data_IF_050788959644
#
_entry.id   IF_050788959644
#
_cell.length_a   1.000
_cell.length_b   1.000
_cell.length_c   1.000
_cell.angle_alpha   90.00
_cell.angle_beta   90.00
_cell.angle_gamma   90.00
#
_symmetry.space_group_name_H-M   'P 1'
#
loop_
_entity.id
_entity.type
_entity.pdbx_description
1 polymer ?
#
# COMPACT_ATOMS: atom_id res chain seq x y z
N UNK A 1 -31.34 55.82 -43.23
CA UNK A 1 -29.99 56.03 -42.42
C UNK A 1 -29.75 54.43 -41.63
N UNK A 2 -30.50 53.67 -41.04
CA UNK A 2 -29.98 52.92 -40.53
C UNK A 2 -30.08 51.86 -40.82
N UNK A 3 -30.69 51.03 -41.71
CA UNK A 3 -30.36 50.29 -42.90
C UNK A 3 -29.46 50.25 -43.63
N UNK A 4 -28.46 51.06 -43.84
CA UNK A 4 -27.77 51.29 -44.29
C UNK A 4 -25.94 51.22 -43.56
N UNK A 5 -26.34 51.61 -42.42
CA UNK A 5 -25.56 50.74 -41.46
C UNK A 5 -25.53 49.50 -40.89
N UNK A 6 -26.40 48.83 -41.37
CA UNK A 6 -27.27 47.43 -40.79
C UNK A 6 -25.49 46.47 -41.45
N UNK A 7 -25.00 46.59 -42.49
CA UNK A 7 -23.96 46.46 -42.45
C UNK A 7 -22.51 45.85 -41.75
N UNK A 8 -22.85 46.98 -41.09
CA UNK A 8 -21.38 47.63 -40.13
C UNK A 8 -21.24 46.14 -39.20
N UNK A 9 -22.15 45.64 -38.51
CA UNK A 9 -22.39 44.33 -37.97
C UNK A 9 -23.18 42.83 -39.03
N UNK A 10 -21.68 42.45 -39.41
CA UNK A 10 -21.85 41.20 -40.35
C UNK A 10 -22.96 40.27 -39.38
N UNK A 11 -24.17 39.70 -39.65
CA UNK A 11 -24.68 38.77 -39.31
C UNK A 11 -24.24 37.40 -39.03
N UNK A 12 -23.15 37.65 -40.39
CA UNK A 12 -22.43 35.99 -40.62
C UNK A 12 -20.85 36.13 -39.89
N UNK A 13 -20.76 37.27 -38.68
CA UNK A 13 -19.72 37.07 -38.38
C UNK A 13 -19.87 35.92 -36.88
N UNK A 14 -21.11 36.01 -36.40
CA UNK A 14 -21.31 34.57 -35.42
C UNK A 14 -21.30 33.89 -35.76
N UNK A 15 -21.99 33.23 -37.16
CA UNK A 15 -22.34 31.88 -37.82
C UNK A 15 -21.26 31.70 -38.34
N UNK A 16 -19.85 32.13 -39.03
CA UNK A 16 -18.49 31.68 -39.02
C UNK A 16 -17.70 31.47 -37.31
N UNK A 17 -17.88 31.98 -36.62
CA UNK A 17 -17.61 31.73 -35.27
C UNK A 17 -17.78 30.61 -34.43
N UNK A 18 -19.26 30.05 -34.79
CA UNK A 18 -19.70 28.95 -34.27
C UNK A 18 -19.55 27.79 -35.32
N UNK A 19 -18.88 27.91 -36.50
CA UNK A 19 -18.67 27.16 -37.55
C UNK A 19 -17.50 26.31 -36.95
N UNK A 20 -16.49 27.55 -36.95
CA UNK A 20 -14.97 27.04 -36.62
C UNK A 20 -14.85 26.64 -35.01
N UNK A 21 -15.85 27.01 -34.06
CA UNK A 21 -15.62 26.11 -33.16
C UNK A 21 -16.02 24.62 -33.16
N UNK A 22 -17.37 24.17 -33.74
CA UNK A 22 -17.59 23.05 -33.97
C UNK A 22 -16.42 22.54 -35.10
N UNK A 23 -15.42 22.94 -35.47
CA UNK A 23 -14.34 22.63 -36.28
C UNK A 23 -13.53 22.57 -35.46
N UNK A 24 -13.08 22.91 -34.14
CA UNK A 24 -12.02 22.68 -33.17
C UNK A 24 -12.75 21.68 -32.47
N UNK A 25 -14.02 21.73 -31.97
CA UNK A 25 -13.97 20.64 -31.02
C UNK A 25 -13.89 19.16 -31.59
N UNK A 26 -14.38 18.93 -32.71
CA UNK A 26 -14.14 17.78 -33.93
C UNK A 26 -12.49 17.70 -34.02
N UNK A 27 -11.53 18.44 -34.30
CA UNK A 27 -10.58 17.79 -34.46
C UNK A 27 -10.07 18.13 -33.08
N UNK A 28 -10.25 18.40 -31.78
CA UNK A 28 -10.15 17.42 -30.03
C UNK A 28 -10.33 16.36 -29.79
N UNK A 29 -11.92 15.96 -30.93
CA UNK A 29 -11.88 14.62 -30.23
C UNK A 29 -11.36 13.83 -31.40
N UNK A 30 -10.73 13.90 -32.18
CA UNK A 30 -10.04 12.58 -33.43
C UNK A 30 -8.91 13.56 -33.62
N UNK A 31 -8.31 13.66 -31.96
CA UNK A 31 -6.62 14.22 -32.23
C UNK A 31 -5.78 12.54 -31.72
N UNK A 32 -4.98 11.93 -32.18
CA UNK A 32 -4.30 10.87 -31.77
C UNK A 32 -3.51 11.03 -31.10
N UNK A 33 -3.31 12.07 -30.42
CA UNK A 33 -1.86 12.00 -28.98
C UNK A 33 -2.83 12.21 -27.82
N UNK A 34 -4.29 12.37 -27.71
CA UNK A 34 -5.03 12.46 -26.67
C UNK A 34 -6.28 11.73 -26.96
N UNK A 35 -6.19 10.25 -27.36
CA UNK A 35 -7.29 9.37 -27.45
C UNK A 35 -8.10 9.29 -26.75
N UNK A 36 -9.56 8.75 -27.13
CA UNK A 36 -11.02 8.71 -26.13
C UNK A 36 -10.91 10.55 -25.69
N UNK A 37 -10.73 11.66 -25.84
CA UNK A 37 -10.99 12.69 -25.70
C UNK A 37 -12.10 13.06 -26.14
N UNK A 38 -13.63 13.60 -25.44
CA UNK A 38 -14.58 14.20 -26.02
C UNK A 38 -14.99 15.74 -25.82
N UNK A 39 -15.02 16.52 -26.63
CA UNK A 39 -15.15 17.97 -25.99
C UNK A 39 -16.91 17.59 -26.19
N UNK A 40 -17.00 18.03 -24.81
CA UNK A 40 -18.61 18.20 -24.20
C UNK A 40 -19.14 19.50 -24.87
N UNK A 41 -18.82 20.45 -24.81
CA UNK A 41 -19.16 22.05 -25.09
C UNK A 41 -18.10 22.32 -26.25
N UNK A 42 -19.22 22.90 -27.01
CA UNK A 42 -18.34 23.64 -28.20
C UNK A 42 -17.72 25.12 -27.97
N UNK A 43 -18.54 25.90 -27.14
CA UNK A 43 -18.39 27.20 -27.22
C UNK A 43 -17.32 27.72 -26.10
N UNK A 44 -16.60 26.95 -25.67
CA UNK A 44 -15.61 27.27 -24.74
C UNK A 44 -14.04 26.52 -25.41
N UNK A 45 -14.07 26.53 -26.26
CA UNK A 45 -13.02 25.68 -26.93
C UNK A 45 -11.64 26.54 -27.02
N UNK A 46 -12.10 28.26 -27.69
CA UNK A 46 -10.67 29.04 -27.64
C UNK A 46 -10.61 29.51 -26.27
N UNK A 47 -11.13 29.27 -25.30
CA UNK A 47 -11.25 30.01 -23.58
C UNK A 47 -10.02 28.70 -22.82
N UNK A 48 -9.92 27.86 -23.39
CA UNK A 48 -8.92 26.67 -23.57
C UNK A 48 -7.30 27.42 -23.30
N UNK A 49 -6.81 28.19 -24.30
CA UNK A 49 -5.96 28.68 -24.25
C UNK A 49 -5.34 30.08 -23.58
N UNK A 50 -6.79 30.44 -22.71
CA UNK A 50 -6.95 31.23 -21.92
C UNK A 50 -6.71 30.71 -20.37
N UNK A 51 -6.51 29.95 -19.78
CA UNK A 51 -6.18 28.88 -18.92
C UNK A 51 -4.84 29.76 -17.96
N UNK A 52 -5.38 30.16 -17.10
CA UNK A 52 -4.10 31.08 -16.11
C UNK A 52 -4.04 29.80 -14.57
N UNK A 53 -5.08 29.54 -14.96
CA UNK A 53 -5.27 28.24 -13.22
C UNK A 53 -6.02 27.27 -13.48
N UNK A 54 -5.11 26.21 -13.06
CA UNK A 54 -5.79 24.89 -13.19
C UNK A 54 -5.56 24.57 -11.76
N UNK A 55 -7.40 24.27 -11.33
CA UNK A 55 -7.55 23.29 -10.31
C UNK A 55 -7.99 22.46 -10.53
N UNK A 56 -6.96 20.83 -9.45
CA UNK A 56 -7.30 19.82 -9.73
C UNK A 56 -7.66 19.20 -8.66
N UNK A 57 -7.95 18.13 -8.84
CA UNK A 57 -8.22 17.24 -7.50
C UNK A 57 -7.28 15.91 -7.47
N UNK A 58 -7.31 15.82 -6.31
CA UNK A 58 -6.45 15.02 -5.68
C UNK A 58 -6.70 13.41 -6.33
N UNK A 59 -7.65 13.10 -5.70
CA UNK A 59 -8.09 11.85 -6.11
C UNK A 59 -8.67 11.30 -7.21
N UNK A 60 -8.27 10.26 -8.18
CA UNK A 60 -8.72 10.05 -9.48
C UNK A 60 -8.45 10.87 -10.24
N UNK A 61 -7.83 11.94 -10.34
CA UNK A 61 -7.18 12.70 -10.82
C UNK A 61 -5.82 12.58 -10.99
N UNK A 62 -4.97 13.57 -10.20
CA UNK A 62 -3.36 13.61 -9.43
C UNK A 62 -3.45 11.82 -9.37
N UNK A 63 -4.03 10.90 -8.28
CA UNK A 63 -2.93 9.73 -8.22
C UNK A 63 -4.89 9.22 -8.66
N UNK A 64 -4.08 7.31 -9.07
CA UNK A 64 -4.63 6.26 -9.20
C UNK A 64 -4.90 5.75 -7.75
N UNK A 65 -6.21 5.39 -7.71
CA UNK A 65 -6.61 4.75 -6.35
C UNK A 65 -5.79 3.28 -6.28
N UNK A 66 -4.84 3.28 -6.26
CA UNK A 66 -4.12 1.79 -6.37
C UNK A 66 -2.62 1.91 -5.07
N UNK A 67 -2.27 0.99 -3.85
CA UNK A 67 -1.09 1.62 -3.26
C UNK A 67 -0.07 0.63 -3.50
N UNK A 68 1.06 1.21 -3.39
CA UNK A 68 2.36 0.09 -3.44
C UNK A 68 3.19 -0.22 -2.57
N UNK A 69 3.66 -0.91 -1.72
CA UNK A 69 4.52 -0.72 -0.94
C UNK A 69 5.90 -0.36 -1.60
N UNK A 70 6.26 0.09 -1.23
CA UNK A 70 7.84 0.83 -1.63
C UNK A 70 9.45 0.73 -0.63
N UNK A 71 9.11 0.78 0.49
CA UNK A 71 9.75 0.89 1.38
C UNK A 71 10.12 -0.08 2.58
N UNK A 72 10.82 0.01 3.46
CA UNK A 72 10.66 -0.74 4.66
C UNK A 72 11.84 -0.38 5.10
N UNK A 73 11.68 -0.11 6.65
CA UNK A 73 12.99 0.18 7.26
C UNK A 73 12.98 -0.74 8.85
N UNK A 74 13.68 -1.94 8.75
CA UNK A 74 13.73 -2.42 10.17
C UNK A 74 15.26 -2.01 11.14
N UNK A 75 15.60 -2.22 11.77
CA UNK A 75 16.70 -2.21 12.76
C UNK A 75 18.21 -2.36 11.74
N UNK A 76 18.05 -3.90 11.58
CA UNK A 76 18.95 -4.04 10.49
C UNK A 76 19.42 -3.05 9.32
N UNK A 77 18.55 -2.98 8.78
CA UNK A 77 18.12 -2.24 7.11
C UNK A 77 17.30 -2.08 6.33
N UNK A 78 17.66 -1.02 5.76
CA UNK A 78 16.41 -0.24 5.17
C UNK A 78 16.81 -1.10 2.93
N UNK A 79 15.17 -1.61 3.16
CA UNK A 79 14.81 -2.83 2.12
C UNK A 79 14.17 -1.60 1.14
N UNK A 80 14.17 -1.56 -0.24
CA UNK A 80 13.45 -1.35 -1.45
C UNK A 80 12.75 -2.67 -2.08
N UNK A 81 10.87 -2.30 -2.17
CA UNK A 81 10.02 -3.28 -3.15
C UNK A 81 11.00 -3.43 -4.67
N UNK A 82 10.72 -4.69 -4.99
CA UNK A 82 11.35 -5.18 -6.08
C UNK A 82 12.97 -5.18 -6.17
N UNK A 83 13.39 -4.51 -6.01
CA UNK A 83 14.88 -4.81 -5.90
C UNK A 83 15.32 -5.91 -4.83
N UNK A 84 14.74 -5.60 -3.33
CA UNK A 84 15.58 -6.46 -2.38
C UNK A 84 14.28 -7.27 -1.90
N UNK A 85 13.08 -7.29 -2.41
CA UNK A 85 12.39 -8.44 -2.32
C UNK A 85 12.82 -9.99 -2.09
N UNK A 86 13.96 -10.44 -3.18
CA UNK A 86 14.33 -11.56 -3.64
C UNK A 86 14.94 -12.29 -2.02
N UNK A 87 15.71 -10.94 -1.86
CA UNK A 87 16.90 -11.02 -0.65
C UNK A 87 16.25 -11.44 0.50
N UNK A 88 15.14 -10.75 0.95
CA UNK A 88 14.13 -10.82 2.12
C UNK A 88 13.70 -11.70 2.44
N UNK A 89 12.87 -11.87 1.29
CA UNK A 89 12.50 -13.79 1.12
C UNK A 89 13.47 -14.69 1.42
N UNK A 90 14.43 -14.87 0.79
CA UNK A 90 15.40 -16.29 1.13
C UNK A 90 16.07 -15.76 2.58
N UNK A 91 16.00 -15.09 3.41
CA UNK A 91 16.46 -14.40 4.62
C UNK A 91 15.55 -14.78 5.36
N UNK A 92 13.83 -14.75 5.15
CA UNK A 92 13.00 -14.99 6.11
C UNK A 92 12.48 -16.49 5.82
N UNK A 93 13.01 -17.10 4.73
CA UNK A 93 12.91 -18.68 4.31
C UNK A 93 13.80 -19.62 5.30
N UNK A 94 14.99 -18.68 5.37
CA UNK A 94 16.19 -19.44 6.20
C UNK A 94 15.95 -19.73 7.66
N UNK A 95 15.55 -18.20 8.31
CA UNK A 95 15.04 -18.21 9.50
C UNK A 95 14.17 -19.24 9.94
N UNK A 96 12.76 -19.21 9.04
CA UNK A 96 11.71 -20.02 9.24
C UNK A 96 11.98 -21.29 9.69
N UNK A 97 13.02 -21.57 8.61
CA UNK A 97 12.96 -23.03 8.10
C UNK A 97 13.86 -23.66 9.39
N UNK A 98 14.40 -23.20 10.43
CA UNK A 98 15.02 -23.10 11.54
C UNK A 98 14.06 -23.43 12.77
N UNK A 99 13.39 -22.16 12.93
CA UNK A 99 12.32 -22.48 13.98
C UNK A 99 11.47 -23.47 13.46
N UNK A 100 10.64 -23.87 12.40
CA UNK A 100 10.01 -25.11 12.22
C UNK A 100 10.86 -26.22 12.55
N UNK A 101 11.72 -26.43 12.20
CA UNK A 101 12.96 -27.47 12.61
C UNK A 101 13.24 -28.19 13.80
N UNK A 102 13.43 -26.72 14.70
CA UNK A 102 13.44 -26.78 16.06
C UNK A 102 12.64 -27.82 16.78
N UNK A 103 12.95 -28.39 17.90
CA UNK A 103 11.90 -29.15 19.12
C UNK A 103 12.32 -28.92 20.55
N UNK A 104 11.19 -28.27 21.38
CA UNK A 104 10.52 -27.75 20.84
C UNK A 104 10.31 -26.17 20.09
N UNK A 105 9.52 -25.83 19.24
CA UNK A 105 9.98 -24.99 18.31
C UNK A 105 9.54 -23.93 18.80
N UNK A 106 10.21 -22.70 19.26
CA UNK A 106 9.99 -21.17 19.80
C UNK A 106 8.98 -20.63 19.14
N UNK A 107 8.61 -20.70 17.95
CA UNK A 107 7.58 -20.30 16.96
C UNK A 107 8.44 -19.14 16.41
N UNK A 108 7.35 -17.99 15.76
CA UNK A 108 7.78 -16.32 14.63
C UNK A 108 8.27 -15.54 16.08
N UNK A 109 7.24 -15.71 17.03
CA UNK A 109 7.67 -14.73 18.14
C UNK A 109 8.35 -14.57 19.23
N UNK A 110 8.33 -16.13 19.73
CA UNK A 110 9.71 -16.91 21.00
C UNK A 110 10.84 -16.59 20.60
N UNK A 111 11.46 -16.00 19.60
CA UNK A 111 13.19 -15.70 19.67
C UNK A 111 13.06 -13.38 19.87
N UNK A 112 13.94 -13.35 20.20
CA UNK A 112 14.17 -12.00 20.13
C UNK A 112 15.55 -11.98 19.37
N UNK A 113 15.76 -10.59 17.96
CA UNK A 113 16.78 -10.68 17.66
C UNK A 113 17.82 -10.05 18.79
N UNK A 114 19.54 -10.37 18.38
CA UNK A 114 20.47 -10.26 19.39
C UNK A 114 20.89 -10.74 20.40
N UNK A 115 20.05 -12.13 20.49
CA UNK A 115 20.11 -13.38 21.66
C UNK A 115 21.90 -14.02 21.58
N UNK A 116 22.55 -13.85 22.79
CA UNK A 116 23.89 -14.88 22.36
C UNK A 116 24.01 -15.67 21.98
N UNK A 117 24.24 -15.86 21.01
CA UNK A 117 25.15 -16.80 20.26
C UNK A 117 24.03 -17.03 18.05
N UNK A 118 23.02 -16.17 17.99
CA UNK A 118 22.97 -15.87 17.17
C UNK A 118 23.99 -14.83 16.20
N UNK A 119 23.47 -15.25 14.66
CA UNK A 119 24.71 -14.83 13.74
C UNK A 119 24.34 -13.39 13.64
N UNK A 120 24.70 -12.14 13.06
CA UNK A 120 24.50 -11.15 12.39
C UNK A 120 23.16 -11.40 11.29
N UNK A 121 23.42 -12.21 10.63
CA UNK A 121 22.11 -12.16 9.27
C UNK A 121 20.91 -13.06 10.15
N UNK A 122 21.23 -13.77 11.33
CA UNK A 122 20.21 -14.45 11.72
C UNK A 122 19.08 -13.12 12.46
N UNK A 123 19.69 -12.26 13.02
CA UNK A 123 19.24 -11.52 13.77
C UNK A 123 18.53 -10.33 12.73
N UNK A 124 19.43 -10.34 11.54
CA UNK A 124 18.31 -9.97 10.69
C UNK A 124 16.98 -10.17 9.76
N UNK A 125 17.21 -11.93 9.77
CA UNK A 125 16.19 -12.55 8.97
C UNK A 125 15.30 -12.57 10.02
N UNK A 126 15.38 -12.62 11.31
CA UNK A 126 14.38 -12.61 12.22
C UNK A 126 13.78 -10.96 12.48
N UNK A 127 14.26 -9.73 12.33
CA UNK A 127 13.52 -8.64 12.28
C UNK A 127 12.71 -9.06 11.01
N UNK A 128 13.22 -8.81 10.19
CA UNK A 128 12.21 -9.09 8.67
C UNK A 128 11.13 -10.18 9.00
N UNK A 129 11.78 -11.35 9.18
CA UNK A 129 10.25 -12.26 9.29
C UNK A 129 9.37 -11.80 10.38
N UNK A 130 9.57 -11.35 11.91
CA UNK A 130 8.58 -10.38 13.03
C UNK A 130 7.89 -9.38 11.68
N UNK A 131 8.58 -8.58 11.11
CA UNK A 131 7.47 -7.46 10.42
C UNK A 131 6.60 -8.06 9.34
N UNK A 132 7.09 -8.95 8.63
CA UNK A 132 6.57 -9.52 7.50
C UNK A 132 5.29 -9.75 8.09
N UNK A 133 5.50 -11.06 9.04
CA UNK A 133 4.31 -11.74 9.87
C UNK A 133 3.46 -10.73 10.59
N UNK A 134 3.91 -9.64 10.84
CA UNK A 134 3.25 -8.42 11.81
C UNK A 134 2.27 -8.43 10.06
N UNK A 135 2.73 -7.49 9.31
CA UNK A 135 2.12 -6.63 8.53
C UNK A 135 0.82 -7.84 7.75
N UNK A 136 1.19 -9.08 7.86
CA UNK A 136 0.24 -10.02 7.14
C UNK A 136 -0.61 -10.47 8.61
N UNK A 137 -0.81 -10.29 9.96
CA UNK A 137 -1.55 -10.75 10.68
C UNK A 137 -2.54 -9.17 11.03
N UNK A 138 -1.87 -8.20 11.32
CA UNK A 138 -2.49 -6.65 11.81
C UNK A 138 -3.06 -5.87 10.73
N UNK A 139 -4.12 -6.29 10.04
CA UNK A 139 -4.83 -5.75 8.96
C UNK A 139 -6.08 -6.16 9.27
N UNK A 140 -7.35 -5.93 8.45
CA UNK A 140 -8.80 -6.61 8.45
C UNK A 140 -8.89 -7.00 6.94
N UNK A 141 -7.95 -7.19 6.23
CA UNK A 141 -8.04 -7.98 4.67
C UNK A 141 -8.53 -9.18 4.50
N UNK A 142 -9.13 -9.67 3.55
CA UNK A 142 -9.59 -11.07 3.34
C UNK A 142 -9.38 -11.61 1.80
N UNK A 143 -8.87 -12.64 1.85
CA UNK A 143 -8.47 -13.45 0.67
C UNK A 143 -9.53 -14.08 0.45
N UNK A 144 -9.91 -13.82 -1.18
CA UNK A 144 -11.29 -14.05 -2.07
C UNK A 144 -10.59 -14.99 -3.18
N UNK A 145 -11.34 -16.41 -2.55
CA UNK A 145 -10.86 -17.20 -4.03
C UNK A 145 -12.23 -17.03 -4.98
N UNK A 146 -11.93 -16.91 -5.74
CA UNK A 146 -12.79 -16.75 -7.23
C UNK A 146 -12.93 -18.29 -7.95
N UNK A 147 -14.10 -19.02 -7.98
CA UNK A 147 -13.85 -20.33 -8.29
C UNK A 147 -13.73 -20.29 -10.19
N UNK A 148 -13.07 -21.41 -9.94
CA UNK A 148 -12.28 -21.61 -11.41
C UNK A 148 -10.97 -20.71 -11.94
N UNK A 149 -10.59 -19.74 -11.05
CA UNK A 149 -9.33 -19.02 -11.08
C UNK A 149 -8.42 -19.38 -9.98
N UNK A 150 -7.11 -18.97 -10.35
CA UNK A 150 -6.08 -19.55 -9.92
C UNK A 150 -5.77 -17.94 -9.30
N UNK A 151 -6.63 -16.97 -9.73
CA UNK A 151 -6.24 -15.72 -8.97
C UNK A 151 -6.32 -15.24 -7.54
N UNK A 152 -5.73 -14.39 -6.92
CA UNK A 152 -5.23 -14.27 -5.53
C UNK A 152 -5.85 -12.82 -5.38
N UNK A 153 -7.15 -12.95 -5.26
CA UNK A 153 -7.79 -11.50 -5.03
C UNK A 153 -7.48 -10.83 -3.42
N UNK A 154 -7.92 -9.74 -3.16
CA UNK A 154 -7.99 -9.32 -2.08
C UNK A 154 -9.27 -8.53 -1.81
N UNK A 155 -9.55 -8.97 -0.66
CA UNK A 155 -10.79 -7.46 -0.33
C UNK A 155 -10.40 -6.79 1.12
N UNK A 156 -10.32 -5.63 1.15
CA UNK A 156 -9.48 -4.79 2.28
C UNK A 156 -10.52 -3.55 2.52
N UNK A 157 -10.74 -2.87 3.37
CA UNK A 157 -11.58 -1.91 4.13
C UNK A 157 -10.66 -0.75 3.54
N UNK A 158 -9.46 -0.77 3.11
CA UNK A 158 -8.59 -0.18 2.24
C UNK A 158 -7.46 -0.36 1.36
N UNK A 159 -6.98 0.37 0.63
CA UNK A 159 -5.78 -0.04 -0.12
C UNK A 159 -4.41 -0.05 0.22
N UNK A 160 -4.50 0.63 1.20
CA UNK A 160 -2.91 0.31 2.13
C UNK A 160 -2.83 -1.02 2.46
N UNK A 161 -4.06 -1.27 3.21
CA UNK A 161 -3.90 -2.65 3.97
C UNK A 161 -3.38 -3.49 2.87
N UNK A 162 -4.07 -3.44 1.48
CA UNK A 162 -4.17 -4.52 0.63
C UNK A 162 -2.58 -4.46 0.00
N UNK A 163 -2.23 -3.47 -0.40
CA UNK A 163 -0.53 -3.09 -0.98
C UNK A 163 0.42 -3.74 0.47
N UNK A 164 0.23 -4.05 1.78
CA UNK A 164 1.09 -4.17 2.91
C UNK A 164 0.88 -6.03 2.70
N UNK A 165 -0.17 -6.57 2.46
CA UNK A 165 -0.11 -7.92 2.67
C UNK A 165 -0.26 -8.22 1.28
N UNK A 166 -0.14 -7.47 0.31
CA UNK A 166 0.70 -7.91 -1.25
C UNK A 166 2.06 -8.11 -0.97
N UNK A 167 2.63 -7.19 -0.15
CA UNK A 167 3.97 -7.08 -0.24
C UNK A 167 4.39 -8.09 0.75
N UNK A 168 3.99 -8.60 1.84
CA UNK A 168 4.60 -10.08 2.62
C UNK A 168 4.23 -11.56 1.81
N UNK A 169 3.06 -11.19 0.68
CA UNK A 169 3.29 -12.64 -0.34
C UNK A 169 4.52 -12.52 -1.02
N UNK A 170 4.68 -11.31 -1.43
CA UNK A 170 5.78 -10.99 -2.56
C UNK A 170 7.05 -11.82 -1.81
N UNK A 171 7.32 -11.05 -0.34
CA UNK A 171 8.49 -11.76 0.76
C UNK A 171 8.14 -13.19 1.11
N UNK A 172 7.40 -13.82 0.57
CA UNK A 172 7.00 -15.20 0.61
C UNK A 172 5.93 -15.77 1.74
N UNK A 173 5.77 -14.81 2.45
CA UNK A 173 4.36 -14.86 3.65
C UNK A 173 2.75 -14.97 2.86
N UNK A 174 2.22 -15.83 2.29
CA UNK A 174 1.12 -15.64 1.87
C UNK A 174 -0.16 -15.65 2.76
N UNK A 175 -1.20 -15.19 2.74
CA UNK A 175 -2.48 -15.07 3.70
C UNK A 175 -3.03 -15.91 2.57
N UNK A 176 -3.57 -17.06 3.29
CA UNK A 176 -4.93 -17.93 2.51
C UNK A 176 -5.65 -17.83 3.55
N UNK A 177 -6.25 -17.89 4.83
CA UNK A 177 -7.37 -17.25 5.15
C UNK A 177 -7.40 -15.79 6.32
N UNK A 178 -8.40 -15.96 6.46
CA UNK A 178 -8.36 -14.65 7.37
C UNK A 178 -9.89 -14.77 8.09
N UNK A 179 -10.51 -15.14 8.86
CA UNK A 179 -11.85 -15.34 9.56
C UNK A 179 -11.72 -14.39 11.07
N UNK A 180 -13.08 -14.12 11.66
CA UNK A 180 -13.19 -13.88 12.75
C UNK A 180 -12.21 -14.11 14.14
N UNK A 181 -12.03 -15.41 13.75
CA UNK A 181 -11.64 -16.10 14.83
C UNK A 181 -9.94 -16.17 14.67
N UNK A 182 -9.65 -16.48 13.64
CA UNK A 182 -7.96 -17.38 13.02
C UNK A 182 -7.90 -16.28 11.65
N UNK A 183 -6.11 -16.56 11.82
CA UNK A 183 -5.27 -16.26 10.38
C UNK A 183 -4.65 -17.43 10.47
N UNK A 184 -4.43 -17.46 8.79
CA UNK A 184 -3.68 -18.86 8.04
C UNK A 184 -2.90 -18.40 7.16
N UNK A 185 -1.18 -18.18 7.15
CA UNK A 185 -0.60 -17.66 6.31
C UNK A 185 0.44 -19.04 6.29
N UNK A 186 0.43 -18.82 4.59
CA UNK A 186 1.31 -19.98 4.07
C UNK A 186 2.68 -19.51 3.85
N UNK A 187 3.73 -20.26 3.93
CA UNK A 187 5.22 -20.12 3.41
C UNK A 187 5.45 -20.63 2.45
N UNK A 188 5.65 -20.02 1.50
CA UNK A 188 5.50 -20.00 -0.10
C UNK A 188 7.12 -20.49 -0.54
N UNK A 189 8.17 -20.11 0.22
CA UNK A 189 9.19 -20.98 -0.28
C UNK A 189 9.92 -21.90 0.62
N UNK A 190 9.09 -22.43 0.97
CA UNK A 190 9.68 -23.64 1.89
C UNK A 190 8.99 -24.79 1.43
N UNK A 191 9.29 -26.00 1.17
CA UNK A 191 9.20 -27.28 0.70
C UNK A 191 8.24 -27.69 1.48
N UNK A 192 6.58 -28.18 1.02
CA UNK A 192 5.79 -28.38 1.54
C UNK A 192 4.32 -27.51 2.10
N UNK A 193 4.84 -26.07 2.16
CA UNK A 193 4.46 -24.62 2.12
C UNK A 193 3.90 -24.76 3.49
N UNK A 194 4.52 -25.12 4.53
CA UNK A 194 3.96 -24.96 5.88
C UNK A 194 3.20 -23.94 6.09
N UNK A 195 1.87 -23.78 7.08
CA UNK A 195 1.40 -23.01 7.36
C UNK A 195 1.27 -22.64 8.58
N UNK A 196 1.02 -21.36 9.33
CA UNK A 196 1.55 -20.60 10.57
C UNK A 196 -0.38 -20.23 10.74
N UNK A 197 -0.65 -20.78 11.96
CA UNK A 197 -1.99 -20.53 12.12
C UNK A 197 -1.91 -19.85 13.52
N UNK A 198 -2.65 -18.52 13.88
CA UNK A 198 -2.89 -17.99 14.81
C UNK A 198 -4.35 -17.76 14.89
N UNK A 199 -4.79 -17.74 16.47
CA UNK A 199 -6.13 -17.26 16.78
C UNK A 199 -6.24 -16.33 17.11
N UNK A 200 -7.17 -15.66 16.65
CA UNK A 200 -7.27 -13.96 17.02
C UNK A 200 -7.86 -13.80 18.46
N UNK A 201 -7.56 -13.46 19.28
CA UNK A 201 -8.13 -12.88 20.34
C UNK A 201 -8.68 -12.01 20.65
N UNK A 202 -8.51 -10.73 20.22
CA UNK A 202 -9.00 -9.91 19.96
C UNK A 202 -8.76 -8.60 18.81
N UNK A 203 -9.07 -7.71 17.95
CA UNK A 203 -9.15 -7.07 17.51
C UNK A 203 -9.68 -5.69 17.40
N UNK A 204 -8.66 -4.86 17.16
CA UNK A 204 -8.90 -3.77 17.59
C UNK A 204 -8.50 -2.75 16.06
N UNK A 205 -10.26 -2.72 15.52
CA UNK A 205 -9.44 -1.75 13.95
C UNK A 205 -9.09 -0.71 14.25
N UNK A 206 -9.35 0.06 12.85
CA UNK A 206 -8.41 1.07 12.90
C UNK A 206 -9.44 2.16 13.18
N UNK A 207 -9.45 3.45 13.98
CA UNK A 207 -10.10 4.69 13.70
C UNK A 207 -9.41 5.67 13.95
N UNK A 208 -9.82 6.63 13.13
CA UNK A 208 -9.61 8.11 13.23
C UNK A 208 -9.36 9.07 13.86
N UNK A 209 -9.73 8.56 15.18
CA UNK A 209 -9.70 9.08 16.51
C UNK A 209 -7.98 8.72 16.73
N UNK A 210 -7.77 7.06 16.63
CA UNK A 210 -6.64 6.71 17.20
C UNK A 210 -5.73 6.55 16.55
N UNK A 211 -5.70 6.45 15.32
CA UNK A 211 -4.79 6.98 13.90
C UNK A 211 -3.82 5.69 14.18
N UNK A 212 -4.42 4.31 14.49
CA UNK A 212 -3.65 3.14 14.66
C UNK A 212 -4.56 2.14 15.05
N UNK A 213 -4.21 0.62 14.61
CA UNK A 213 -5.02 -0.83 14.25
C UNK A 213 -3.71 -1.37 15.15
N UNK A 214 -5.17 -2.56 16.06
CA UNK A 214 -4.54 -3.69 16.55
C UNK A 214 -4.69 -4.80 16.67
N UNK A 215 -4.41 -5.60 17.32
CA UNK A 215 -4.27 -7.21 17.18
C UNK A 215 -3.99 -8.04 18.43
N UNK A 216 -4.68 -8.85 19.07
CA UNK A 216 -3.60 -10.15 19.93
C UNK A 216 -4.19 -10.82 19.28
N UNK A 217 -3.03 -11.69 19.27
CA UNK A 217 -3.29 -13.41 18.78
C UNK A 217 -2.68 -14.09 19.48
N UNK A 218 -2.97 -15.61 19.35
CA UNK A 218 -2.43 -16.95 19.65
C UNK A 218 -1.51 -17.11 18.76
N UNK A 219 -0.39 -17.76 18.73
CA UNK A 219 0.76 -18.32 17.72
C UNK A 219 0.65 -20.06 18.22
N UNK A 220 -0.04 -20.81 17.19
CA UNK A 220 -0.57 -22.35 17.22
C UNK A 220 0.82 -22.59 17.94
N UNK A 221 1.70 -22.50 17.14
CA UNK A 221 3.52 -23.24 17.11
C UNK A 221 4.34 -23.02 18.81
N UNK A 222 4.22 -21.71 19.26
CA UNK A 222 4.69 -21.78 20.22
C UNK A 222 3.43 -21.37 21.81
N UNK A 223 2.36 -21.57 21.17
CA UNK A 223 1.26 -20.64 22.23
C UNK A 223 1.32 -19.18 22.98
N UNK A 224 2.60 -18.91 22.53
CA UNK A 224 2.29 -17.33 23.06
C UNK A 224 1.59 -17.04 22.38
N UNK A 225 0.85 -15.40 23.42
CA UNK A 225 0.31 -14.73 23.09
C UNK A 225 0.68 -13.26 22.39
N UNK A 226 0.81 -12.67 21.47
CA UNK A 226 1.50 -11.39 21.04
C UNK A 226 0.31 -10.36 20.72
N UNK A 227 0.84 -9.28 21.25
CA UNK A 227 -0.01 -7.98 20.30
C UNK A 227 0.73 -7.25 19.44
N UNK A 228 -0.03 -7.13 18.24
CA UNK A 228 0.37 -6.29 16.97
C UNK A 228 -0.18 -4.96 17.22
N UNK A 229 0.43 -3.92 17.02
CA UNK A 229 0.03 -2.65 16.65
C UNK A 229 0.62 -2.11 15.21
N UNK A 230 -0.44 -1.30 14.74
CA UNK A 230 0.56 -0.66 13.17
C UNK A 230 -0.18 0.89 13.36
N UNK A 231 -0.09 1.84 12.65
CA UNK A 231 -0.64 2.98 12.75
C UNK A 231 0.39 4.41 12.46
N UNK A 232 -0.17 5.55 12.64
CA UNK A 232 0.46 6.59 12.23
C UNK A 232 1.65 6.98 13.34
N UNK A 233 2.80 6.86 12.52
CA UNK A 233 4.43 7.29 13.03
C UNK A 233 3.72 8.85 14.74
N UNK A 234 3.40 9.86 14.60
CA UNK A 234 2.92 10.49 15.79
C UNK A 234 2.36 9.59 16.56
N UNK A 235 1.89 8.52 16.58
CA UNK A 235 1.23 7.84 17.47
C UNK A 235 1.85 6.50 17.99
N UNK A 236 2.50 6.09 17.26
CA UNK A 236 3.94 5.24 17.57
C UNK A 236 4.35 5.23 18.05
N UNK A 237 5.59 6.71 17.64
CA UNK A 237 6.94 6.81 18.48
C UNK A 237 6.83 7.04 20.30
N UNK A 238 5.73 7.48 20.59
CA UNK A 238 5.71 7.88 22.14
C UNK A 238 5.32 6.95 22.97
N UNK A 239 5.08 5.44 21.99
CA UNK A 239 4.90 4.40 22.62
C UNK A 239 6.15 3.39 22.42
N UNK A 240 6.79 3.65 22.24
CA UNK A 240 7.99 2.98 22.15
C UNK A 240 8.98 2.80 23.20
N UNK A 241 9.25 1.91 23.97
CA UNK A 241 10.52 1.78 24.94
C UNK A 241 11.44 2.10 25.01
N UNK A 242 11.71 3.08 25.88
CA UNK A 242 13.61 3.17 25.55
C UNK A 242 13.73 4.50 25.13
N UNK A 243 12.85 5.50 25.06
CA UNK A 243 12.55 6.95 24.76
C UNK A 243 13.92 7.69 23.93
N UNK A 244 15.12 7.73 24.09
CA UNK A 244 16.03 8.41 23.97
C UNK A 244 17.03 8.30 22.92
N UNK A 245 17.25 7.05 22.64
CA UNK A 245 18.09 7.01 21.56
C UNK A 245 17.49 6.46 19.92
N UNK A 246 16.57 5.42 20.07
CA UNK A 246 16.11 4.47 19.08
C UNK A 246 15.10 5.81 18.26
N UNK A 247 14.22 6.60 18.66
CA UNK A 247 13.55 7.28 18.46
C UNK A 247 14.30 8.49 17.72
N UNK A 248 14.82 9.22 17.88
CA UNK A 248 15.75 9.86 17.10
C UNK A 248 15.52 9.64 15.60
N UNK A 249 16.70 8.44 15.61
CA UNK A 249 16.80 7.85 14.01
C UNK A 249 15.54 7.29 13.40
N UNK A 250 14.39 7.07 14.04
CA UNK A 250 13.40 6.69 13.51
C UNK A 250 12.55 7.80 12.93
N UNK A 251 12.21 9.09 13.79
CA UNK A 251 11.90 10.18 13.45
C UNK A 251 12.55 10.97 11.80
N UNK A 252 13.56 10.39 12.12
CA UNK A 252 14.57 11.48 10.86
C UNK A 252 14.10 10.24 9.66
N UNK A 253 14.27 9.01 9.51
CA UNK A 253 13.98 8.26 8.56
C UNK A 253 12.20 8.52 8.21
N UNK A 254 11.28 8.98 9.00
CA UNK A 254 9.98 8.54 8.41
C UNK A 254 10.00 10.39 7.89
N UNK A 255 10.69 11.18 8.44
CA UNK A 255 10.37 12.62 7.60
C UNK A 255 11.10 12.57 6.46
N UNK A 256 12.39 11.83 6.23
CA UNK A 256 13.18 12.03 4.94
C UNK A 256 11.86 10.55 4.01
N UNK A 257 10.84 9.94 4.36
CA UNK A 257 10.06 9.34 3.63
C UNK A 257 8.30 10.03 3.22
N UNK A 258 8.47 10.89 4.35
CA UNK A 258 7.31 12.27 4.48
C UNK A 258 7.58 13.11 3.17
N UNK A 259 9.24 13.37 2.98
CA UNK A 259 9.74 14.67 1.66
C UNK A 259 9.35 13.89 0.70
N UNK A 260 9.51 12.51 0.80
CA UNK A 260 9.56 11.94 -0.80
C UNK A 260 7.70 11.17 -0.67
N UNK A 261 6.86 11.94 -0.27
CA UNK A 261 5.45 11.52 -0.88
C UNK A 261 5.05 10.30 -0.51
N UNK A 262 5.70 9.47 0.84
CA UNK A 262 5.50 8.13 0.98
C UNK A 262 4.75 8.55 2.29
N UNK A 263 3.63 7.88 2.44
CA UNK A 263 2.80 7.81 3.64
C UNK A 263 3.01 6.36 4.14
#
# INVERSE_FOLDING_TARGET
YIVLLSYIIPISLRVNLDMAKTLYASRIGNDSKIPGTVARNTAIVEDLGTVDYVLTDKTGTLTKNDMLFKKLRVPAGEYSSGTDTQQISLMITRVLRRILAARPSPGVFGRSPGQRGQTEEESQGLELLTAMVTLALCHNVTPVETAGSDEWTLQAPSPDEAALVKYARECGIKLIRRDDDSIILECLNITGRPQLRYDIIECFPFSSDRKRMGIIVKEEISGQYVYLIKGADSVMIPRVAGHDSNNAFMEDVVDDYARHGKD
#
